data_IF_599394617287
#
_entry.id   IF_599394617287
#
_cell.length_a   1.000
_cell.length_b   1.000
_cell.length_c   1.000
_cell.angle_alpha   90.00
_cell.angle_beta   90.00
_cell.angle_gamma   90.00
#
_symmetry.space_group_name_H-M   'P 1'
#
loop_
_entity.id
_entity.type
_entity.pdbx_description
1 polymer ?
#
# COMPACT_ATOMS: atom_id res chain seq x y z
N UNK A 1 -20.52 18.29 7.56
CA UNK A 1 -18.71 18.83 7.42
C UNK A 1 -17.69 17.85 7.67
N UNK A 2 -18.00 17.05 8.83
CA UNK A 2 -17.00 15.87 9.25
C UNK A 2 -17.15 14.67 8.14
N UNK A 3 -17.95 14.56 7.60
CA UNK A 3 -17.97 13.11 6.40
C UNK A 3 -16.72 13.57 5.41
N UNK A 4 -16.90 15.25 5.15
CA UNK A 4 -16.07 15.44 4.05
C UNK A 4 -14.65 15.90 4.53
N UNK A 5 -14.76 15.79 5.45
CA UNK A 5 -12.91 16.12 6.09
C UNK A 5 -12.22 14.47 6.34
N UNK A 6 -13.00 13.51 6.73
CA UNK A 6 -12.74 12.02 6.80
C UNK A 6 -12.07 11.58 5.50
N UNK A 7 -13.31 11.79 3.96
CA UNK A 7 -13.21 11.56 2.89
C UNK A 7 -11.80 12.29 2.13
N UNK A 8 -11.43 13.77 2.51
CA UNK A 8 -10.29 14.07 2.06
C UNK A 8 -8.75 13.35 2.83
N UNK A 9 -8.83 13.08 3.77
CA UNK A 9 -7.58 12.75 4.70
C UNK A 9 -7.66 11.13 4.21
N UNK A 10 -8.71 10.08 3.72
CA UNK A 10 -9.07 8.56 3.18
C UNK A 10 -8.15 9.13 1.93
N UNK A 11 -8.69 9.93 0.63
CA UNK A 11 -8.43 9.87 -0.17
C UNK A 11 -6.71 10.26 -0.61
N UNK A 12 -6.35 11.45 0.48
CA UNK A 12 -4.85 11.40 0.60
C UNK A 12 -3.90 10.50 0.52
N UNK A 13 -4.19 10.27 1.87
CA UNK A 13 -3.73 8.56 2.28
C UNK A 13 -3.27 8.04 0.96
N UNK A 14 -4.47 7.32 0.38
CA UNK A 14 -3.97 6.31 -0.55
C UNK A 14 -3.99 7.08 -1.77
N UNK A 15 -4.01 8.06 -1.69
CA UNK A 15 -3.30 8.65 -3.38
C UNK A 15 -1.61 8.51 -3.39
N UNK A 16 -1.09 9.05 -2.00
CA UNK A 16 -0.06 8.91 -1.34
C UNK A 16 0.91 7.63 -1.26
N UNK A 17 0.24 6.34 -1.47
CA UNK A 17 0.40 5.30 -1.09
C UNK A 17 0.49 4.99 -2.30
N UNK A 18 -0.56 4.69 -3.35
CA UNK A 18 -0.57 4.72 -4.62
C UNK A 18 0.51 5.08 -5.60
N UNK A 19 0.94 6.20 -5.57
CA UNK A 19 1.92 7.15 -6.37
C UNK A 19 3.18 6.57 -6.06
N UNK A 20 3.61 6.14 -4.37
CA UNK A 20 5.04 5.38 -4.15
C UNK A 20 5.19 3.49 -4.77
N UNK A 21 3.70 3.19 -4.97
CA UNK A 21 3.30 1.44 -4.90
C UNK A 21 3.72 1.90 -6.96
N UNK A 22 3.04 2.94 -7.47
CA UNK A 22 3.54 2.69 -9.16
C UNK A 22 4.81 3.21 -9.45
N UNK A 23 5.21 4.18 -8.39
CA UNK A 23 7.15 4.36 -8.40
C UNK A 23 8.17 3.33 -8.16
N UNK A 24 7.46 2.59 -7.64
CA UNK A 24 8.31 0.84 -7.63
C UNK A 24 7.72 -0.14 -8.61
N UNK A 25 6.41 -0.28 -9.14
CA UNK A 25 6.56 -1.02 -10.50
C UNK A 25 7.09 -0.47 -11.50
N UNK A 26 6.76 0.91 -11.96
CA UNK A 26 7.50 1.29 -13.19
C UNK A 26 8.75 1.43 -13.21
N UNK A 27 9.17 2.13 -11.95
CA UNK A 27 10.76 2.45 -12.06
C UNK A 27 11.85 1.58 -11.31
N UNK A 28 11.47 0.85 -10.49
CA UNK A 28 12.40 -0.56 -10.10
C UNK A 28 11.89 -1.45 -10.75
N UNK A 29 11.27 -2.00 -11.87
CA UNK A 29 10.59 -3.03 -11.74
C UNK A 29 10.14 -4.19 -11.50
N UNK A 30 9.74 -3.83 -9.47
CA UNK A 30 9.12 -5.15 -8.66
C UNK A 30 8.54 -5.89 -8.94
N UNK A 31 8.37 -7.06 -8.64
CA UNK A 31 7.12 -7.50 -8.14
C UNK A 31 6.34 -7.80 -7.53
N UNK A 32 4.89 -7.28 -7.73
CA UNK A 32 3.87 -6.73 -6.37
C UNK A 32 4.19 -7.36 -5.33
N UNK A 33 4.59 -8.18 -4.78
CA UNK A 33 4.47 -8.25 -3.04
C UNK A 33 5.92 -7.70 -2.80
N UNK A 34 6.66 -7.18 -3.45
CA UNK A 34 8.15 -6.35 -3.31
C UNK A 34 7.36 -4.72 -3.43
N UNK A 35 6.78 -4.46 -4.31
CA UNK A 35 6.52 -3.23 -4.45
C UNK A 35 5.84 -2.98 -2.97
N UNK A 36 4.78 -3.97 -2.77
CA UNK A 36 3.89 -3.43 -1.76
C UNK A 36 4.72 -2.88 -0.68
N UNK A 37 5.48 -4.13 -0.38
CA UNK A 37 6.73 -3.85 0.93
C UNK A 37 7.31 -3.03 0.79
N UNK A 38 7.96 -2.09 -0.61
CA UNK A 38 8.60 -0.63 -0.46
C UNK A 38 7.64 0.17 -0.19
N UNK A 39 6.27 0.22 -1.09
CA UNK A 39 5.39 1.02 -0.45
C UNK A 39 4.80 1.35 1.42
N UNK A 40 4.83 0.53 1.47
CA UNK A 40 4.76 0.26 2.77
C UNK A 40 5.60 0.91 4.00
N UNK A 41 6.90 0.67 3.66
CA UNK A 41 7.94 1.02 4.58
C UNK A 41 8.40 2.51 4.10
N UNK A 42 7.81 3.31 2.90
CA UNK A 42 8.14 4.66 2.66
C UNK A 42 7.02 5.53 2.92
N UNK A 43 5.79 5.08 2.81
CA UNK A 43 4.33 5.62 3.06
C UNK A 43 4.01 4.72 4.66
N UNK A 44 4.00 4.07 4.78
CA UNK A 44 3.60 3.53 6.03
C UNK A 44 3.66 4.30 7.56
N UNK A 45 5.41 4.65 7.65
CA UNK A 45 5.63 5.57 8.05
C UNK A 45 4.83 7.04 8.51
N UNK A 46 4.55 7.59 6.95
CA UNK A 46 4.55 8.93 6.66
C UNK A 46 3.14 8.64 7.46
N UNK A 47 1.90 7.59 7.32
CA UNK A 47 0.66 7.26 7.45
C UNK A 47 0.03 7.91 8.93
N UNK A 48 1.20 6.61 9.42
CA UNK A 48 1.34 6.69 10.87
C UNK A 48 1.27 7.66 11.80
N UNK A 49 2.57 8.72 11.39
CA UNK A 49 2.78 9.92 11.95
C UNK A 49 1.62 10.89 11.75
N UNK A 50 0.81 10.69 10.83
CA UNK A 50 -0.41 12.47 10.51
C UNK A 50 -1.05 11.70 11.41
N UNK A 51 -1.54 10.34 11.50
CA UNK A 51 -2.66 9.59 12.20
C UNK A 51 -2.51 9.83 13.80
N UNK A 52 -0.94 9.79 14.39
CA UNK A 52 -0.66 10.04 15.42
C UNK A 52 -1.37 11.67 15.68
N UNK A 53 -0.84 12.29 14.95
CA UNK A 53 -0.94 14.01 15.08
C UNK A 53 -2.39 13.87 15.44
N UNK A 54 -3.56 13.07 14.27
CA UNK A 54 -5.06 13.46 14.19
C UNK A 54 -5.36 13.19 16.07
N UNK A 55 -5.16 12.15 16.03
CA UNK A 55 -5.40 11.38 16.99
C UNK A 55 -5.37 11.76 18.29
N UNK A 56 -3.61 12.61 18.56
CA UNK A 56 -3.15 13.50 19.67
C UNK A 56 -4.61 14.94 19.75
N UNK A 57 -4.54 15.54 18.49
CA UNK A 57 -5.77 16.26 18.23
C UNK A 57 -6.63 16.27 18.94
N UNK A 58 -7.80 15.31 18.48
CA UNK A 58 -8.72 14.82 18.89
C UNK A 58 -8.63 14.48 20.55
N UNK A 59 -7.77 13.48 21.06
CA UNK A 59 -7.65 13.71 22.27
C UNK A 59 -7.73 15.19 22.93
N UNK A 60 -7.17 16.25 22.74
CA UNK A 60 -6.91 17.42 23.12
C UNK A 60 -8.90 17.98 23.06
N UNK A 61 -9.16 17.65 21.91
CA UNK A 61 -10.58 18.04 22.33
C UNK A 61 -11.15 17.13 23.25
N UNK A 62 -11.06 16.15 23.24
CA UNK A 62 -11.95 15.20 24.19
C UNK A 62 -11.47 15.68 25.54
N UNK A 63 -10.22 16.42 25.98
CA UNK A 63 -10.31 17.27 27.74
C UNK A 63 -11.13 18.24 27.58
N UNK A 64 -11.73 18.91 26.97
CA UNK A 64 -12.70 19.87 26.58
C UNK A 64 -13.74 19.83 28.04
N UNK A 65 -14.15 20.95 28.61
CA UNK A 65 -15.47 21.09 29.38
C UNK A 65 -16.85 20.55 28.85
N UNK A 66 -16.82 20.94 27.70
CA UNK A 66 -18.00 20.98 26.89
C UNK A 66 -18.41 19.30 26.75
N UNK A 67 -19.28 18.89 27.37
CA UNK A 67 -19.67 17.50 27.25
C UNK A 67 -19.91 17.02 25.71
N UNK A 68 -20.56 18.47 24.29
CA UNK A 68 -20.82 17.70 23.09
C UNK A 68 -19.18 17.32 22.38
N UNK A 69 -17.97 18.45 22.83
CA UNK A 69 -16.86 18.34 22.49
C UNK A 69 -15.93 17.20 22.63
N UNK A 70 -16.50 16.47 24.16
CA UNK A 70 -15.63 15.80 24.61
C UNK A 70 -16.21 14.80 23.99
N UNK A 71 -17.49 14.09 23.80
CA UNK A 71 -17.93 13.27 23.27
C UNK A 71 -17.23 12.91 21.76
N UNK A 72 -17.55 14.11 21.13
CA UNK A 72 -17.13 13.90 19.79
C UNK A 72 -16.01 13.83 19.78
N UNK A 73 -14.81 13.86 20.43
CA UNK A 73 -13.57 14.49 20.57
C UNK A 73 -13.35 12.29 20.85
N UNK A 74 -13.95 11.67 21.54
CA UNK A 74 -14.10 10.28 21.68
C UNK A 74 -14.16 9.36 20.29
N UNK A 75 -15.61 9.82 19.99
CA UNK A 75 -15.94 8.69 19.01
C UNK A 75 -14.95 9.50 17.61
N UNK A 76 -14.64 10.58 17.68
CA UNK A 76 -13.20 10.74 16.10
C UNK A 76 -12.51 9.79 16.19
N UNK A 77 -11.56 10.04 17.66
CA UNK A 77 -10.28 9.73 17.92
C UNK A 77 -10.43 7.90 17.64
N UNK A 78 -11.34 7.17 17.63
CA UNK A 78 -11.75 5.86 17.40
C UNK A 78 -11.67 5.29 16.09
N UNK A 79 -12.79 6.40 15.44
CA UNK A 79 -12.81 6.24 13.92
C UNK A 79 -11.85 6.67 12.81
N UNK A 80 -10.71 6.90 13.66
CA UNK A 80 -9.46 7.48 13.32
C UNK A 80 -8.16 6.42 12.90
N UNK A 81 -8.46 6.32 14.18
CA UNK A 81 -7.64 4.69 14.87
C UNK A 81 -8.33 3.18 13.98
N UNK A 82 -9.64 3.23 13.92
CA UNK A 82 -9.77 2.12 12.81
C UNK A 82 -9.96 2.24 11.38
N UNK A 83 -9.56 3.68 10.80
CA UNK A 83 -9.49 4.05 9.65
C UNK A 83 -8.32 3.57 9.46
N UNK A 84 -6.90 3.65 10.33
CA UNK A 84 -5.80 3.33 10.26
C UNK A 84 -5.55 2.18 9.98
N UNK A 85 -6.56 1.38 10.68
CA UNK A 85 -6.18 -0.07 11.34
C UNK A 85 -6.92 -1.01 9.73
N UNK A 86 -7.73 -0.10 9.30
CA UNK A 86 -8.56 -0.57 7.78
C UNK A 86 -7.43 -0.49 6.99
N UNK A 87 -6.67 0.75 6.51
CA UNK A 87 -5.68 1.06 5.72
C UNK A 87 -4.63 -0.11 5.78
N UNK A 88 -3.88 -0.24 7.04
CA UNK A 88 -3.03 -0.81 6.65
C UNK A 88 -3.40 -2.16 6.51
N UNK A 89 -4.71 -2.50 7.32
CA UNK A 89 -5.09 -4.66 6.65
C UNK A 89 -5.92 -4.40 5.34
N UNK A 90 -6.53 -3.56 5.21
CA UNK A 90 -7.34 -3.24 3.55
C UNK A 90 -6.40 -3.11 2.31
N UNK A 91 -5.42 -2.11 2.31
CA UNK A 91 -4.55 -1.65 1.38
C UNK A 91 -3.42 -2.68 0.89
N UNK A 92 -2.73 -3.54 1.78
CA UNK A 92 -2.29 -4.57 0.52
C UNK A 92 -2.48 -5.73 0.59
N UNK A 93 -3.70 -6.25 1.12
CA UNK A 93 -4.54 -7.43 0.02
C UNK A 93 -5.30 -6.73 -1.11
N UNK A 94 -5.92 -5.39 -1.07
CA UNK A 94 -6.69 -4.99 -2.32
C UNK A 94 -5.53 -4.83 -3.41
N UNK A 95 -4.51 -4.05 -3.16
CA UNK A 95 -3.57 -4.16 -4.19
C UNK A 95 -3.04 -5.14 -4.69
N UNK A 96 -3.01 -6.64 -4.07
CA UNK A 96 -2.39 -7.77 -4.49
C UNK A 96 -3.52 -7.95 -5.16
N UNK A 97 -4.30 -8.04 -5.32
CA UNK A 97 -5.59 -8.57 -5.73
C UNK A 97 -5.89 -7.82 -6.89
N UNK A 98 -6.00 -6.19 -7.45
CA UNK A 98 -6.08 -5.67 -8.49
C UNK A 98 -4.64 -6.73 -9.57
N UNK A 99 -3.07 -6.08 -8.69
CA UNK A 99 -2.52 -6.93 -9.30
C UNK A 99 -2.10 -7.55 -10.08
N UNK A 100 -2.83 -8.64 -9.37
CA UNK A 100 -3.01 -10.07 -9.94
C UNK A 100 -4.09 -10.13 -11.11
N UNK A 101 -4.78 -9.21 -10.98
CA UNK A 101 -6.11 -9.15 -12.34
C UNK A 101 -5.27 -7.97 -13.29
N UNK A 102 -4.38 -7.45 -12.72
CA UNK A 102 -3.64 -6.94 -14.01
C UNK A 102 -2.41 -7.51 -14.72
N UNK A 103 -2.23 -8.39 -13.98
CA UNK A 103 -0.94 -9.67 -14.96
C UNK A 103 -1.70 -10.96 -15.19
N UNK A 104 -3.19 -10.72 -15.46
CA UNK A 104 -4.14 -12.01 -15.71
C UNK A 104 -4.57 -10.75 -17.20
N UNK A 105 -3.30 -10.06 -17.79
CA UNK A 105 -3.05 -9.23 -19.91
C UNK A 105 -2.46 -10.72 -20.05
N UNK A 106 -3.05 -10.88 -21.17
CA UNK A 106 -2.87 -12.12 -22.12
C UNK A 106 -1.34 -11.71 -22.33
N UNK A 107 -0.24 -12.46 -21.71
CA UNK A 107 0.76 -12.09 -22.62
C UNK A 107 2.24 -12.31 -21.51
N UNK A 108 1.95 -12.79 -19.88
CA UNK A 108 3.14 -12.76 -19.06
C UNK A 108 3.62 -13.85 -18.75
N UNK A 109 2.99 -15.44 -19.24
CA UNK A 109 3.06 -16.90 -18.77
C UNK A 109 4.18 -17.02 -19.77
N UNK A 110 4.86 -16.82 -20.89
CA UNK A 110 5.31 -17.65 -21.65
C UNK A 110 7.12 -17.96 -22.34
N UNK A 111 7.72 -16.66 -21.36
CA UNK A 111 8.99 -16.57 -21.48
C UNK A 111 10.21 -17.14 -20.95
N UNK A 112 9.72 -17.39 -19.76
CA UNK A 112 10.44 -18.23 -19.01
C UNK A 112 10.91 -19.68 -18.91
N UNK A 113 9.72 -20.58 -19.59
CA UNK A 113 10.22 -22.00 -20.27
C UNK A 113 10.91 -21.91 -21.51
N UNK A 114 10.98 -21.24 -22.37
CA UNK A 114 11.71 -21.30 -23.53
C UNK A 114 13.13 -20.70 -23.36
N UNK A 115 13.41 -20.09 -22.33
CA UNK A 115 14.97 -19.63 -22.10
C UNK A 115 15.68 -20.44 -21.63
N UNK A 116 15.40 -21.80 -20.61
CA UNK A 116 15.99 -23.36 -20.41
C UNK A 116 16.43 -24.09 -21.21
N UNK A 117 15.55 -24.35 -22.47
CA UNK A 117 15.44 -24.94 -23.67
C UNK A 117 16.37 -24.62 -24.88
N UNK A 118 16.43 -23.32 -25.04
CA UNK A 118 17.64 -22.84 -25.85
C UNK A 118 18.74 -22.79 -25.43
N UNK A 119 19.22 -23.04 -23.99
CA UNK A 119 20.66 -23.09 -23.35
C UNK A 119 21.04 -25.05 -23.47
N UNK A 120 20.08 -25.41 -23.44
CA UNK A 120 20.34 -26.72 -23.39
C UNK A 120 21.06 -27.14 -25.15
N UNK A 121 20.37 -26.41 -26.27
CA UNK A 121 20.82 -26.65 -27.92
C UNK A 121 22.44 -26.10 -28.10
N UNK A 122 22.87 -25.15 -27.52
CA UNK A 122 23.69 -24.66 -27.69
C UNK A 122 25.01 -25.04 -27.28
N UNK A 123 24.77 -26.51 -26.06
CA UNK A 123 25.87 -26.90 -25.93
C UNK A 123 26.72 -28.29 -26.34
N UNK A 124 27.63 -27.98 -27.43
CA UNK A 124 28.71 -29.16 -27.85
C UNK A 124 29.86 -29.33 -26.65
N UNK A 125 29.87 -30.37 -26.71
CA UNK A 125 30.92 -30.87 -26.06
C UNK A 125 32.17 -30.21 -26.40
N UNK A 126 33.25 -29.55 -26.19
CA UNK A 126 34.86 -29.87 -26.15
C UNK A 126 35.58 -31.15 -27.05
N UNK A 127 35.57 -31.37 -27.81
CA UNK A 127 36.37 -32.43 -28.28
C UNK A 127 37.80 -32.52 -28.18
N UNK A 128 37.60 -33.96 -27.15
CA UNK A 128 39.14 -34.48 -26.65
C UNK A 128 40.50 -34.30 -27.35
N UNK A 129 41.85 -34.51 -26.62
CA UNK A 129 42.53 -35.40 -27.49
C UNK A 129 42.74 -36.76 -26.79
#
# INVERSE_FOLDING_TARGET
>A
MVSAMTLGIVVDDTVHFLSKYRRARRELGCAPPDAVRVAFRTVGRALLTTSLVLVAGFVVVSLSSFEINAGMGRLTALVIALALFADFFLLPPLLMKIDTDSDKGPGAGSNVAGRATRRKRDWTPPSSP
#
